data_IF_187555436820
#
_entry.id   IF_187555436820
#
_cell.length_a   1.000
_cell.length_b   1.000
_cell.length_c   1.000
_cell.angle_alpha   90.00
_cell.angle_beta   90.00
_cell.angle_gamma   90.00
#
_symmetry.space_group_name_H-M   'P 1'
#
loop_
_entity.id
_entity.type
_entity.pdbx_description
1 polymer ?
#
# COMPACT_ATOMS: atom_id res chain seq x y z
N UNK A 1 -2.96 -53.48 4.98
CA UNK A 1 -2.15 -52.55 5.76
C UNK A 1 -2.28 -51.34 5.20
N UNK A 2 -3.71 -51.03 6.03
CA UNK A 2 -4.64 -49.71 6.55
C UNK A 2 -3.43 -48.38 6.53
N UNK A 3 -3.61 -48.12 5.49
CA UNK A 3 -2.49 -46.64 5.75
C UNK A 3 -3.81 -45.70 7.06
N UNK A 4 -2.87 -45.45 8.36
CA UNK A 4 -3.69 -44.90 9.45
C UNK A 4 -4.29 -43.22 9.00
N UNK A 5 -5.70 -43.22 8.76
CA UNK A 5 -6.73 -42.30 8.79
C UNK A 5 -6.30 -40.93 9.21
N UNK A 6 -5.61 -41.04 10.56
CA UNK A 6 -5.37 -40.01 11.43
C UNK A 6 -4.09 -38.89 10.84
N UNK A 7 -3.24 -39.85 10.13
CA UNK A 7 -2.33 -39.00 9.72
C UNK A 7 -3.08 -38.57 8.40
N UNK A 8 -3.99 -38.76 8.06
CA UNK A 8 -4.19 -37.70 6.31
C UNK A 8 -5.25 -36.49 7.28
N UNK A 9 -5.40 -36.61 8.61
CA UNK A 9 -6.43 -35.22 8.65
C UNK A 9 -5.65 -34.35 8.89
N UNK A 10 -4.08 -35.13 10.09
CA UNK A 10 -3.15 -34.03 10.18
C UNK A 10 -2.42 -33.57 8.97
N UNK A 11 -1.99 -34.10 8.17
CA UNK A 11 -1.83 -34.02 6.81
C UNK A 11 -2.30 -32.64 5.94
N UNK A 12 -3.21 -32.61 6.00
CA UNK A 12 -4.67 -32.03 5.46
C UNK A 12 -4.81 -30.34 5.93
N UNK A 13 -4.66 -30.67 7.28
CA UNK A 13 -4.87 -29.31 8.45
C UNK A 13 -3.05 -28.72 7.73
N UNK A 14 -1.68 -29.78 8.30
CA UNK A 14 -0.39 -28.80 7.94
C UNK A 14 -0.43 -28.25 6.12
N UNK A 15 -0.99 -28.89 5.22
CA UNK A 15 -1.25 -28.45 3.92
C UNK A 15 -2.13 -26.66 3.88
N UNK A 16 -3.14 -26.88 4.74
CA UNK A 16 -3.89 -25.59 4.44
C UNK A 16 -2.99 -24.78 5.64
N UNK A 17 -2.59 -24.85 6.58
CA UNK A 17 -1.68 -23.87 7.14
C UNK A 17 -0.69 -23.07 6.16
N UNK A 18 0.43 -24.37 5.75
CA UNK A 18 0.89 -23.80 4.90
C UNK A 18 0.81 -23.13 3.44
N UNK A 19 -0.35 -22.95 2.73
CA UNK A 19 -1.50 -22.53 2.05
C UNK A 19 -1.42 -20.92 2.41
N UNK A 20 -2.07 -21.43 3.84
CA UNK A 20 -2.44 -19.78 4.48
C UNK A 20 -1.05 -18.67 4.98
N UNK A 21 0.06 -19.37 5.14
CA UNK A 21 1.09 -18.70 5.44
C UNK A 21 1.98 -18.71 3.63
N UNK A 22 1.14 -19.28 2.75
CA UNK A 22 1.95 -18.36 1.50
C UNK A 22 1.40 -17.98 1.06
N UNK A 23 -0.31 -17.88 1.24
CA UNK A 23 -1.42 -16.03 1.27
C UNK A 23 -0.38 -15.06 1.58
N UNK A 24 -0.52 -15.00 3.25
CA UNK A 24 0.39 -13.86 3.67
C UNK A 24 1.91 -13.43 4.12
N UNK A 25 2.66 -14.31 3.34
CA UNK A 25 3.89 -13.38 2.55
C UNK A 25 3.07 -12.59 1.31
N UNK A 26 2.83 -13.00 0.10
CA UNK A 26 2.63 -12.37 -0.82
C UNK A 26 1.75 -10.62 -0.70
N UNK A 27 1.44 -10.59 0.59
CA UNK A 27 0.57 -9.58 1.06
C UNK A 27 1.78 -8.56 1.53
N UNK A 28 2.50 -9.42 2.18
CA UNK A 28 3.55 -8.29 2.91
C UNK A 28 4.76 -7.54 2.00
N UNK A 29 4.57 -8.59 0.65
CA UNK A 29 5.45 -8.28 -0.52
C UNK A 29 5.02 -7.15 -1.48
N UNK A 30 3.93 -7.03 -0.95
CA UNK A 30 3.07 -5.65 -2.39
C UNK A 30 3.24 -4.37 -1.77
N UNK A 31 3.56 -3.29 -2.43
CA UNK A 31 3.90 -2.06 -2.47
C UNK A 31 2.68 -1.85 -1.61
N UNK A 32 2.69 -0.80 -1.09
CA UNK A 32 1.60 0.28 -0.84
C UNK A 32 0.63 0.96 -1.76
N UNK A 33 -0.59 1.38 -2.39
CA UNK A 33 -1.26 1.88 -3.14
C UNK A 33 -2.11 3.05 -2.40
N UNK A 34 -1.96 4.25 -2.61
CA UNK A 34 -2.76 5.08 -2.50
C UNK A 34 -3.74 5.71 -3.59
N UNK A 35 -4.83 5.77 -3.42
CA UNK A 35 -5.50 6.65 -4.11
C UNK A 35 -5.51 8.36 -3.87
N UNK A 36 -4.97 9.25 -4.87
CA UNK A 36 -5.63 10.74 -4.69
C UNK A 36 -6.50 11.20 -5.99
N UNK A 37 -7.51 11.51 -5.26
CA UNK A 37 -8.74 12.15 -5.94
C UNK A 37 -8.23 13.71 -6.12
N UNK A 38 -7.96 14.46 -7.30
CA UNK A 38 -7.75 15.37 -7.47
C UNK A 38 -8.44 15.94 -8.61
N UNK A 39 -8.80 17.17 -8.59
CA UNK A 39 -9.96 18.00 -9.15
C UNK A 39 -10.11 17.64 -10.87
N UNK A 40 -8.51 17.40 -11.14
CA UNK A 40 -8.58 16.66 -12.60
C UNK A 40 -9.09 15.41 -13.02
N UNK A 41 -8.73 14.52 -11.72
CA UNK A 41 -9.10 13.09 -11.94
C UNK A 41 -8.52 12.22 -11.01
N UNK A 42 -8.71 10.62 -11.11
CA UNK A 42 -8.19 10.05 -9.99
C UNK A 42 -6.56 9.63 -10.30
N UNK A 43 -5.62 9.60 -9.52
CA UNK A 43 -4.08 9.24 -9.63
C UNK A 43 -4.06 8.05 -9.06
N UNK A 44 -3.32 7.02 -8.98
CA UNK A 44 -2.69 5.96 -7.94
C UNK A 44 -1.58 6.00 -8.07
N UNK A 45 -0.87 6.02 -6.43
CA UNK A 45 0.31 6.04 -6.50
C UNK A 45 0.87 4.81 -5.54
N UNK A 46 2.25 4.15 -6.26
CA UNK A 46 2.82 3.35 -5.57
C UNK A 46 3.88 3.74 -5.34
N UNK A 47 3.93 3.03 -3.45
CA UNK A 47 5.18 3.61 -2.56
C UNK A 47 5.98 2.22 -2.39
N UNK A 48 7.12 2.50 -3.12
CA UNK A 48 7.96 1.84 -2.94
C UNK A 48 9.11 1.99 -1.41
N UNK A 49 8.23 0.89 -0.25
CA UNK A 49 8.75 1.08 0.88
C UNK A 49 10.27 0.20 1.36
N UNK A 50 10.75 -1.09 0.48
CA UNK A 50 11.80 -1.45 0.55
C UNK A 50 12.96 -0.21 -0.23
N UNK A 51 12.78 0.69 -0.32
CA UNK A 51 13.89 1.93 -1.40
C UNK A 51 13.65 3.17 0.11
N UNK A 52 12.47 3.74 0.13
CA UNK A 52 12.64 4.65 1.15
C UNK A 52 11.63 4.24 2.31
N UNK A 53 11.61 3.46 3.58
CA UNK A 53 11.12 3.08 4.55
C UNK A 53 10.15 4.30 5.53
N UNK A 54 10.86 4.97 5.42
CA UNK A 54 10.64 6.23 6.61
C UNK A 54 10.31 7.17 5.81
N UNK A 55 10.20 7.01 4.41
CA UNK A 55 9.56 8.22 3.59
C UNK A 55 8.12 7.66 3.41
N UNK A 56 8.26 6.58 3.10
CA UNK A 56 7.09 5.83 2.90
C UNK A 56 5.67 5.84 4.09
N UNK A 57 6.49 5.73 5.33
CA UNK A 57 5.72 6.03 6.70
C UNK A 57 5.03 7.22 6.46
N UNK A 58 6.04 8.41 6.95
CA UNK A 58 5.46 9.84 6.81
C UNK A 58 4.34 10.15 6.29
N UNK A 59 4.67 9.52 4.78
CA UNK A 59 4.07 9.50 3.47
C UNK A 59 2.15 9.37 4.05
N UNK A 60 1.96 7.81 4.00
CA UNK A 60 0.90 7.25 4.71
C UNK A 60 0.41 7.42 5.93
N UNK A 61 1.23 8.11 7.00
CA UNK A 61 0.38 8.66 8.11
C UNK A 61 0.24 10.35 7.63
N UNK A 62 0.39 11.02 6.62
CA UNK A 62 -0.14 12.44 6.43
C UNK A 62 -1.65 11.60 5.70
N UNK A 63 -1.52 10.71 4.72
CA UNK A 63 -3.02 10.42 4.27
C UNK A 63 -3.82 9.42 5.23
N UNK A 64 -2.80 9.09 6.43
CA UNK A 64 -4.46 8.29 7.11
C UNK A 64 -4.86 10.07 7.93
N UNK A 65 -3.98 10.52 8.22
CA UNK A 65 -4.59 12.03 9.24
C UNK A 65 -5.83 12.88 8.33
N UNK A 66 -5.37 12.74 6.76
CA UNK A 66 -6.50 13.62 5.89
C UNK A 66 -5.90 14.97 5.35
N UNK A 67 -4.13 14.60 5.94
CA UNK A 67 -3.72 15.97 5.94
C UNK A 67 -3.45 16.82 4.73
N UNK A 68 -3.72 15.67 3.38
CA UNK A 68 -3.74 16.70 2.27
C UNK A 68 -5.05 17.14 1.23
N UNK A 69 -6.03 16.68 2.50
CA UNK A 69 -7.26 17.03 1.83
C UNK A 69 -7.72 18.27 1.86
N UNK A 70 -7.82 18.88 0.51
CA UNK A 70 -8.03 20.51 -0.08
C UNK A 70 -7.10 21.62 0.14
N UNK A 71 -5.98 20.51 -0.09
CA UNK A 71 -4.65 20.92 -0.62
C UNK A 71 -4.47 21.21 -1.66
N UNK A 72 -3.31 22.28 -2.58
CA UNK A 72 -3.36 22.19 -4.12
C UNK A 72 -1.86 22.53 -4.53
N UNK A 73 -1.63 22.24 -6.08
CA UNK A 73 -0.33 21.93 -6.22
C UNK A 73 -0.07 23.31 -6.77
N UNK A 74 0.18 24.01 -5.49
CA UNK A 74 0.68 25.46 -6.10
C UNK A 74 2.36 25.52 -6.55
N UNK A 75 2.96 24.12 -6.98
CA UNK A 75 4.19 25.06 -8.29
C UNK A 75 3.69 23.72 -9.80
N UNK A 76 3.82 24.40 -10.58
CA UNK A 76 3.60 23.50 -11.92
C UNK A 76 4.34 24.05 -12.30
N UNK A 77 5.57 23.63 -13.61
CA UNK A 77 6.67 23.57 -13.88
C UNK A 77 6.05 22.56 -15.59
N UNK A 78 5.73 23.04 -16.77
CA UNK A 78 5.17 22.57 -17.95
C UNK A 78 7.11 21.41 -18.43
N UNK A 79 6.92 20.13 -18.71
CA UNK A 79 8.00 19.37 -18.92
C UNK A 79 8.93 18.97 -17.93
N UNK A 80 8.73 19.50 -16.59
CA UNK A 80 9.13 18.92 -15.82
C UNK A 80 8.48 18.26 -14.31
N UNK A 81 7.72 19.16 -13.26
CA UNK A 81 6.78 18.69 -12.40
C UNK A 81 5.73 19.33 -11.65
N UNK A 82 5.16 19.06 -10.95
CA UNK A 82 4.03 19.40 -9.82
C UNK A 82 4.57 19.13 -8.69
N UNK A 83 4.37 20.01 -7.77
CA UNK A 83 4.62 20.37 -6.18
C UNK A 83 3.75 20.55 -5.75
N UNK A 84 2.86 19.75 -4.74
CA UNK A 84 2.18 20.02 -3.79
C UNK A 84 2.05 19.58 -2.21
N UNK A 85 1.22 19.33 -1.57
CA UNK A 85 1.10 19.13 -0.22
C UNK A 85 0.87 19.58 0.98
N UNK A 86 1.23 20.86 1.03
CA UNK A 86 1.79 21.80 1.90
C UNK A 86 1.14 23.26 2.41
N UNK A 87 0.21 23.55 1.27
CA UNK A 87 -0.99 24.78 0.93
C UNK A 87 -2.14 24.05 0.75
N UNK A 88 -3.22 25.59 1.23
CA UNK A 88 -4.77 25.14 0.66
C UNK A 88 -4.63 26.76 -0.35
N UNK A 89 -5.92 26.74 -0.41
CA UNK A 89 -6.13 28.05 -1.65
C UNK A 89 -5.91 29.37 -0.54
N UNK A 90 -5.31 30.00 -1.62
CA UNK A 90 -5.03 31.62 -0.61
C UNK A 90 -3.70 31.90 0.11
N UNK A 91 -3.34 30.93 0.28
CA UNK A 91 -1.58 30.89 0.83
C UNK A 91 -0.30 30.95 -0.03
#
# INVERSE_FOLDING_TARGET
MKIPTDNIMTMKNLFALAAGLLWSLSVLAANPLVEMKTSQGLVVIELYADKAPKTVENFLQYVKDGFYNGTIFHRVIDGFMIQGGGFEPGM
#
